data_IF_452085704343
#
_entry.id   IF_452085704343
#
_cell.length_a   1.000
_cell.length_b   1.000
_cell.length_c   1.000
_cell.angle_alpha   90.00
_cell.angle_beta   90.00
_cell.angle_gamma   90.00
#
_symmetry.space_group_name_H-M   'P 1'
#
loop_
_entity.id
_entity.type
_entity.pdbx_description
1 polymer ?
#
# COMPACT_ATOMS: atom_id res chain seq x y z
N UNK A 1 -4.77 19.38 12.99
CA UNK A 1 -4.11 18.98 11.73
C UNK A 1 -5.26 18.56 10.73
N UNK A 2 -5.88 19.04 10.31
CA UNK A 2 -6.48 17.99 8.71
C UNK A 2 -6.29 17.95 7.87
N UNK A 3 -5.80 16.94 7.77
CA UNK A 3 -4.47 16.56 6.38
C UNK A 3 -5.99 15.64 5.35
N UNK A 4 -6.91 16.40 5.20
CA UNK A 4 -7.58 15.99 3.88
C UNK A 4 -7.36 15.91 2.58
N UNK A 5 -6.05 15.63 2.56
CA UNK A 5 -5.31 15.77 0.86
C UNK A 5 -4.77 14.28 0.93
N UNK A 6 -5.73 14.02 -0.22
CA UNK A 6 -5.78 12.73 -1.12
C UNK A 6 -5.24 11.40 -0.58
N UNK A 7 -6.99 10.97 0.16
CA UNK A 7 -6.69 9.56 0.57
C UNK A 7 -6.81 8.47 -1.45
N UNK A 8 -5.44 8.73 -1.79
CA UNK A 8 -5.56 7.73 -3.06
C UNK A 8 -4.74 6.43 -2.43
N UNK A 9 -4.54 5.22 -2.94
CA UNK A 9 -4.34 3.73 -2.24
C UNK A 9 -2.49 4.34 -2.23
N UNK A 10 -2.54 4.79 -3.84
CA UNK A 10 -0.83 5.38 -4.24
C UNK A 10 -0.30 5.83 -3.52
N UNK A 11 -0.96 7.35 -3.13
CA UNK A 11 -0.06 8.06 -1.56
C UNK A 11 0.33 7.09 -0.89
N UNK A 12 -1.11 6.43 -0.27
CA UNK A 12 -0.38 5.52 0.70
C UNK A 12 0.89 4.35 0.72
N UNK A 13 0.53 4.07 -0.88
CA UNK A 13 1.26 3.08 -0.65
C UNK A 13 3.42 3.89 -0.68
N UNK A 14 3.34 5.09 -1.77
CA UNK A 14 4.40 6.01 -0.80
C UNK A 14 5.19 6.59 -0.24
N UNK A 15 3.74 6.55 1.20
CA UNK A 15 4.25 6.79 2.22
C UNK A 15 5.01 5.78 2.67
N UNK A 16 4.16 4.71 3.04
CA UNK A 16 4.67 3.39 3.63
C UNK A 16 6.02 2.76 2.79
N UNK A 17 6.34 3.16 1.78
CA UNK A 17 7.74 3.27 1.46
C UNK A 17 8.47 3.91 2.01
N UNK A 18 8.48 5.25 1.63
CA UNK A 18 9.19 6.51 1.81
C UNK A 18 9.73 6.31 3.35
N UNK A 19 8.54 6.08 4.13
CA UNK A 19 8.57 6.31 5.77
C UNK A 19 9.26 4.76 6.55
N UNK A 20 9.01 4.09 5.91
CA UNK A 20 9.09 2.62 6.50
C UNK A 20 9.83 1.42 5.65
N UNK A 21 10.10 1.99 4.12
CA UNK A 21 10.99 0.31 3.54
C UNK A 21 9.84 -0.20 3.55
N UNK A 22 8.42 -0.24 3.50
CA UNK A 22 7.81 -1.51 3.69
C UNK A 22 7.67 -2.62 2.57
N UNK A 23 8.47 -2.13 1.55
CA UNK A 23 8.68 -3.19 0.31
C UNK A 23 10.07 -3.33 0.18
N UNK A 24 10.96 -2.74 0.99
CA UNK A 24 12.28 -3.05 1.04
C UNK A 24 12.60 -5.09 1.60
N UNK A 25 13.24 -5.44 0.60
CA UNK A 25 12.90 -6.70 0.64
C UNK A 25 12.06 -7.56 -0.11
N UNK A 26 11.15 -6.94 -0.63
CA UNK A 26 10.15 -7.49 -1.18
C UNK A 26 10.64 -7.58 -3.00
N UNK A 27 11.14 -8.92 -3.15
CA UNK A 27 11.71 -8.70 -4.45
C UNK A 27 10.73 -9.09 -5.74
N UNK A 28 9.79 -9.93 -5.35
CA UNK A 28 8.14 -9.72 -6.17
C UNK A 28 6.76 -9.69 -5.24
N UNK A 29 6.17 -9.09 -6.25
CA UNK A 29 4.59 -9.80 -5.60
C UNK A 29 4.15 -10.73 -6.63
N UNK A 30 3.50 -11.54 -5.37
CA UNK A 30 2.63 -12.60 -6.60
C UNK A 30 1.44 -13.21 -5.60
N UNK A 31 1.06 -14.11 -6.76
CA UNK A 31 -0.15 -15.05 -5.86
C UNK A 31 -0.44 -15.02 -4.63
N UNK A 32 0.63 -15.78 -3.97
CA UNK A 32 1.50 -16.15 -2.78
C UNK A 32 1.37 -15.18 -1.78
N UNK A 33 2.32 -13.98 -1.75
CA UNK A 33 2.01 -12.88 -0.95
C UNK A 33 1.52 -11.40 -0.66
N UNK A 34 0.74 -11.60 -2.04
CA UNK A 34 -0.15 -10.53 -2.09
C UNK A 34 -1.08 -10.03 -1.26
N UNK A 35 -2.25 -11.07 -0.52
CA UNK A 35 -2.49 -11.14 0.76
C UNK A 35 -2.30 -11.03 1.60
N UNK A 36 -0.82 -11.25 2.47
CA UNK A 36 -0.33 -10.78 3.60
C UNK A 36 0.05 -9.78 3.37
N UNK A 37 0.60 -8.96 2.12
CA UNK A 37 0.87 -7.67 1.89
C UNK A 37 -0.39 -6.92 2.15
N UNK A 38 -1.81 -7.61 1.83
CA UNK A 38 -2.86 -6.78 1.99
C UNK A 38 -3.31 -6.50 3.10
N UNK A 39 -3.05 -7.98 4.07
CA UNK A 39 -3.51 -7.73 5.61
C UNK A 39 -2.74 -6.63 6.54
N UNK A 40 -0.98 -6.24 6.24
CA UNK A 40 -0.11 -5.65 6.64
C UNK A 40 -0.93 -4.27 6.24
N UNK A 41 -1.20 -3.76 5.17
CA UNK A 41 -1.50 -2.48 4.99
C UNK A 41 -3.11 -2.51 6.15
N UNK A 42 -3.48 -3.31 5.77
CA UNK A 42 -5.36 -2.95 6.15
C UNK A 42 -4.91 -2.72 8.22
N UNK A 43 -3.82 -3.44 8.55
CA UNK A 43 -3.59 -3.83 10.22
C UNK A 43 -2.69 -2.27 10.74
N UNK A 44 -2.21 -1.80 9.39
CA UNK A 44 -1.19 -0.58 9.68
C UNK A 44 -2.53 0.57 9.67
N UNK A 45 -3.37 0.76 8.92
CA UNK A 45 -4.58 1.89 8.58
C UNK A 45 -5.44 1.67 9.75
N UNK A 46 -6.22 0.50 10.43
CA UNK A 46 -6.82 0.12 11.27
C UNK A 46 -6.25 0.60 12.85
N UNK A 47 -4.85 0.56 12.70
CA UNK A 47 -3.99 0.67 14.07
C UNK A 47 -3.53 2.12 14.41
N UNK A 48 -3.55 2.90 12.90
CA UNK A 48 -3.66 4.51 12.98
C UNK A 48 -4.86 5.16 13.08
N UNK A 49 -5.35 5.01 11.83
CA UNK A 49 -6.99 5.55 12.02
C UNK A 49 -8.13 4.84 12.68
N UNK A 50 -8.25 3.66 13.43
CA UNK A 50 -9.22 3.23 13.96
C UNK A 50 -9.91 1.95 12.90
N UNK A 51 -10.26 2.49 11.61
CA UNK A 51 -10.89 1.59 10.76
C UNK A 51 -10.33 1.31 9.40
N UNK A 52 -10.66 0.83 8.68
CA UNK A 52 -10.21 0.16 7.30
C UNK A 52 -9.73 1.36 6.45
N UNK A 53 -9.08 2.06 6.49
CA UNK A 53 -9.08 3.25 4.99
C UNK A 53 -9.53 2.89 3.50
N UNK A 54 -9.34 1.93 3.27
CA UNK A 54 -9.42 1.14 2.04
C UNK A 54 -10.05 -0.13 2.13
N UNK A 55 -10.74 -0.88 1.18
CA UNK A 55 -10.71 -2.52 0.83
C UNK A 55 -9.98 -2.77 0.51
N UNK A 56 -9.66 -4.48 0.81
CA UNK A 56 -9.02 -5.16 0.05
C UNK A 56 -8.83 -5.03 -1.42
N UNK A 57 -9.94 -5.02 -2.28
CA UNK A 57 -9.93 -4.69 -3.57
C UNK A 57 -9.07 -3.43 -4.16
N UNK A 58 -9.40 -1.95 -3.53
CA UNK A 58 -8.96 -1.00 -3.43
C UNK A 58 -7.31 -1.10 -3.20
N UNK A 59 -6.62 -1.74 -2.28
CA UNK A 59 -5.52 -2.35 -1.50
C UNK A 59 -4.48 -3.15 -2.91
N UNK A 60 -5.67 -4.07 -3.22
CA UNK A 60 -4.75 -4.80 -4.46
C UNK A 60 -4.58 -4.21 -5.83
N UNK A 61 -5.68 -3.40 -5.99
CA UNK A 61 -5.65 -2.25 -7.31
C UNK A 61 -4.38 -1.72 -6.78
N UNK A 62 -4.33 -0.86 -5.85
CA UNK A 62 -3.71 0.29 -5.62
C UNK A 62 -1.53 -0.73 -5.85
N UNK A 63 -1.52 -1.87 -5.15
CA UNK A 63 -0.58 -2.51 -5.19
C UNK A 63 -0.04 -2.93 -6.39
N UNK A 64 -0.79 -3.53 -7.67
CA UNK A 64 -0.68 -3.95 -9.08
C UNK A 64 -0.30 -2.62 -9.59
N UNK A 65 -1.23 -1.51 -9.63
CA UNK A 65 -1.15 -0.62 -10.30
C UNK A 65 0.65 0.60 -9.97
N UNK A 66 0.94 0.37 -8.62
CA UNK A 66 2.32 1.31 -8.23
C UNK A 66 3.55 0.14 -8.70
N UNK A 67 3.50 -1.29 -8.50
CA UNK A 67 4.33 -2.04 -9.34
C UNK A 67 4.43 -1.91 -11.02
N UNK A 68 3.64 -1.53 -11.59
CA UNK A 68 2.89 -1.21 -12.87
C UNK A 68 3.96 -0.10 -13.20
N UNK A 69 3.72 0.88 -12.64
CA UNK A 69 4.36 2.25 -13.18
C UNK A 69 5.60 2.47 -12.80
N UNK A 70 6.02 2.39 -11.88
CA UNK A 70 7.60 1.79 -11.42
C UNK A 70 8.49 1.32 -12.06
N UNK A 71 8.05 0.14 -12.58
CA UNK A 71 8.77 -0.96 -13.59
C UNK A 71 8.88 0.12 -14.70
N UNK A 72 8.20 0.80 -15.06
CA UNK A 72 8.87 1.68 -16.62
C UNK A 72 9.17 2.92 -16.17
N UNK A 73 9.91 3.06 -15.03
CA UNK A 73 11.09 3.76 -14.74
C UNK A 73 12.48 3.39 -14.80
N UNK A 74 12.89 2.10 -15.08
CA UNK A 74 13.70 1.08 -14.91
C UNK A 74 14.10 1.11 -15.92
#
# INVERSE_FOLDING_TARGET
MNNKEKNDIISLLHELEKKKGFFKNVNQIDKYNIDAIIELIQYSNVKEYGDPLFSRREIRQGIKKYFTDESSFN
#
